data_IF_965637321605
#
_entry.id   IF_965637321605
#
_cell.length_a   1.000
_cell.length_b   1.000
_cell.length_c   1.000
_cell.angle_alpha   90.00
_cell.angle_beta   90.00
_cell.angle_gamma   90.00
#
_symmetry.space_group_name_H-M   'P 1'
#
loop_
_entity.id
_entity.type
_entity.pdbx_description
1 polymer ?
#
# COMPACT_ATOMS: atom_id res chain seq x y z
N UNK A 1 -55.91 17.39 -64.75
CA UNK A 1 -55.10 18.36 -64.93
C UNK A 1 -54.41 18.71 -63.63
N UNK A 2 -52.86 18.17 -63.57
CA UNK A 2 -51.88 19.04 -62.60
C UNK A 2 -52.27 19.37 -60.72
N UNK A 3 -51.44 18.89 -59.87
CA UNK A 3 -50.77 19.37 -59.64
C UNK A 3 -50.84 18.22 -57.89
N UNK A 4 -49.84 17.36 -57.98
CA UNK A 4 -48.40 17.35 -57.37
C UNK A 4 -48.06 17.18 -55.88
N UNK A 5 -47.66 15.94 -55.96
CA UNK A 5 -46.55 15.46 -54.65
C UNK A 5 -46.10 15.53 -52.95
N UNK A 6 -45.99 14.85 -52.87
CA UNK A 6 -45.56 14.63 -51.20
C UNK A 6 -46.35 13.72 -50.18
N UNK A 7 -46.00 12.75 -50.04
CA UNK A 7 -45.87 11.98 -48.89
C UNK A 7 -44.89 10.76 -48.51
N UNK A 8 -43.68 10.69 -48.69
CA UNK A 8 -42.63 9.16 -48.67
C UNK A 8 -41.72 9.66 -47.55
N UNK A 9 -42.23 9.44 -46.15
CA UNK A 9 -41.90 9.03 -44.85
C UNK A 9 -42.54 8.27 -43.88
N UNK A 10 -42.39 6.66 -44.12
CA UNK A 10 -42.98 5.84 -43.22
C UNK A 10 -41.75 4.82 -42.39
N UNK A 11 -40.83 5.11 -43.16
CA UNK A 11 -39.66 3.63 -42.72
C UNK A 11 -38.64 4.57 -42.83
N UNK A 12 -38.29 5.21 -41.96
CA UNK A 12 -36.85 5.12 -40.79
C UNK A 12 -36.70 6.08 -39.72
N UNK A 13 -37.36 5.24 -38.80
CA UNK A 13 -37.23 5.92 -37.79
C UNK A 13 -36.74 4.40 -36.50
N UNK A 14 -36.35 3.69 -37.59
CA UNK A 14 -35.88 2.47 -36.06
C UNK A 14 -33.60 2.61 -36.74
N UNK A 15 -33.61 3.29 -36.12
CA UNK A 15 -31.57 3.72 -35.64
C UNK A 15 -31.73 4.51 -34.94
N UNK A 16 -30.52 3.67 -33.92
CA UNK A 16 -29.80 5.08 -33.13
C UNK A 16 -30.57 5.96 -32.01
N UNK A 17 -30.87 5.71 -31.01
CA UNK A 17 -30.90 5.88 -29.42
C UNK A 17 -29.45 5.35 -29.11
N UNK A 18 -28.24 6.19 -29.32
CA UNK A 18 -27.33 6.26 -28.33
C UNK A 18 -27.38 7.14 -27.69
N UNK A 19 -27.90 6.87 -26.24
CA UNK A 19 -27.71 7.72 -25.44
C UNK A 19 -27.05 8.04 -25.00
N UNK A 20 -25.81 8.99 -25.73
CA UNK A 20 -25.00 9.90 -24.61
C UNK A 20 -25.47 10.51 -24.27
N UNK A 21 -25.61 9.78 -22.77
CA UNK A 21 -25.99 10.94 -21.82
C UNK A 21 -25.20 12.27 -21.44
N UNK A 22 -25.59 13.03 -21.77
CA UNK A 22 -25.63 14.89 -21.58
C UNK A 22 -25.95 15.53 -19.70
N UNK A 23 -25.30 15.95 -18.70
CA UNK A 23 -26.10 16.39 -17.89
C UNK A 23 -26.55 17.69 -18.37
N UNK A 24 -27.77 17.50 -18.00
CA UNK A 24 -28.67 18.95 -17.90
C UNK A 24 -28.96 19.38 -16.20
N UNK A 25 -28.68 20.66 -16.82
CA UNK A 25 -28.67 21.73 -16.54
C UNK A 25 -29.00 22.42 -14.81
N UNK A 26 -28.80 22.36 -13.76
CA UNK A 26 -28.56 23.27 -12.61
C UNK A 26 -30.56 23.58 -12.13
N UNK A 27 -30.43 22.41 -11.25
CA UNK A 27 -30.90 22.55 -9.60
C UNK A 27 -31.13 21.71 -9.23
N UNK A 28 -30.36 20.57 -9.26
CA UNK A 28 -29.53 19.36 -9.03
C UNK A 28 -28.28 18.68 -9.11
N UNK A 29 -27.22 19.27 -8.72
CA UNK A 29 -26.05 18.54 -8.84
C UNK A 29 -26.13 16.99 -8.83
N UNK A 30 -26.72 16.39 -9.37
CA UNK A 30 -27.36 14.90 -9.61
C UNK A 30 -26.99 14.69 -11.03
N UNK A 31 -25.94 13.50 -10.53
CA UNK A 31 -25.78 12.43 -11.87
C UNK A 31 -26.47 11.10 -11.88
N UNK A 32 -26.88 10.66 -12.58
CA UNK A 32 -27.58 9.05 -12.42
C UNK A 32 -27.50 8.59 -13.31
N UNK A 33 -26.41 6.81 -13.16
CA UNK A 33 -25.98 6.17 -13.99
C UNK A 33 -27.09 4.76 -14.12
N UNK A 34 -27.50 4.40 -15.00
CA UNK A 34 -28.48 3.39 -15.71
C UNK A 34 -27.83 2.96 -17.10
N UNK A 35 -28.28 1.16 -16.77
CA UNK A 35 -27.66 0.43 -18.41
C UNK A 35 -26.36 -0.03 -18.19
N UNK A 36 -25.84 0.33 -19.35
CA UNK A 36 -24.57 0.19 -19.54
C UNK A 36 -23.91 1.62 -19.65
N UNK A 37 -22.98 1.91 -19.17
CA UNK A 37 -22.00 2.99 -19.17
C UNK A 37 -20.64 2.80 -19.20
N UNK A 38 -20.05 3.38 -20.23
CA UNK A 38 -18.93 3.00 -21.12
C UNK A 38 -18.30 4.26 -20.64
N UNK A 39 -16.76 4.25 -19.99
CA UNK A 39 -15.74 5.60 -19.68
C UNK A 39 -14.91 5.30 -20.51
N UNK A 40 -14.03 6.03 -20.95
CA UNK A 40 -13.11 5.99 -22.39
C UNK A 40 -12.03 7.32 -21.59
N UNK A 41 -12.37 7.80 -20.46
CA UNK A 41 -11.59 8.70 -19.90
C UNK A 41 -11.93 8.48 -18.55
N UNK A 42 -10.81 9.23 -17.48
CA UNK A 42 -11.18 9.35 -16.20
C UNK A 42 -12.35 10.03 -15.78
N UNK A 43 -13.29 9.69 -15.05
CA UNK A 43 -14.86 10.15 -14.67
C UNK A 43 -14.34 11.00 -12.88
N UNK A 44 -14.47 12.26 -12.88
CA UNK A 44 -14.04 12.90 -11.54
C UNK A 44 -15.63 13.48 -11.44
N UNK A 45 -16.26 12.70 -9.83
CA UNK A 45 -17.47 13.59 -8.85
C UNK A 45 -16.69 14.33 -8.46
N UNK A 46 -17.09 15.92 -8.43
CA UNK A 46 -16.52 16.92 -7.63
C UNK A 46 -17.57 17.03 -6.48
N UNK A 47 -16.95 17.85 -5.56
CA UNK A 47 -17.27 17.79 -4.02
C UNK A 47 -18.88 18.06 -3.79
N UNK A 48 -19.38 18.80 -4.77
CA UNK A 48 -20.50 18.93 -4.95
C UNK A 48 -21.73 18.54 -5.60
N UNK A 49 -20.80 17.27 -6.07
CA UNK A 49 -21.87 16.92 -7.21
C UNK A 49 -22.55 15.33 -6.48
N UNK A 50 -23.53 14.74 -6.95
CA UNK A 50 -23.60 13.18 -6.28
C UNK A 50 -24.46 12.26 -7.47
N UNK A 51 -23.40 11.44 -7.15
CA UNK A 51 -23.34 9.87 -8.16
C UNK A 51 -24.53 9.51 -7.95
N UNK A 52 -26.16 9.02 -8.80
CA UNK A 52 -26.51 7.72 -8.25
C UNK A 52 -26.85 6.74 -9.51
N UNK A 53 -25.66 5.47 -9.44
CA UNK A 53 -25.69 4.18 -9.82
C UNK A 53 -26.59 3.50 -10.05
N UNK A 54 -27.72 3.25 -10.53
CA UNK A 54 -28.93 2.63 -10.15
C UNK A 54 -28.47 1.12 -10.23
N UNK A 55 -29.35 0.30 -9.37
CA UNK A 55 -29.15 -1.55 -9.32
C UNK A 55 -29.17 -2.46 -10.84
N UNK A 56 -27.97 -3.03 -10.77
CA UNK A 56 -27.92 -3.94 -12.25
C UNK A 56 -27.16 -2.87 -13.70
N UNK A 57 -27.01 -1.82 -12.97
CA UNK A 57 -25.55 -0.97 -13.85
C UNK A 57 -24.41 -1.38 -14.08
N UNK A 58 -24.04 -1.65 -15.44
CA UNK A 58 -22.45 -1.97 -15.67
C UNK A 58 -21.71 -0.85 -16.13
N UNK A 59 -20.79 -0.58 -15.83
CA UNK A 59 -20.12 0.35 -16.13
C UNK A 59 -18.44 -0.35 -16.36
N UNK A 60 -18.32 0.01 -17.98
CA UNK A 60 -16.77 -0.99 -18.53
C UNK A 60 -16.27 0.73 -18.63
N UNK A 61 -14.84 0.06 -18.24
CA UNK A 61 -13.41 1.13 -18.18
C UNK A 61 -12.35 0.75 -18.75
N UNK A 62 -11.84 1.57 -19.51
CA UNK A 62 -10.89 1.79 -20.50
C UNK A 62 -9.53 1.15 -20.14
N UNK A 63 -8.89 1.04 -20.44
CA UNK A 63 -7.10 0.97 -20.14
C UNK A 63 -7.02 2.55 -19.21
N UNK A 64 -6.44 1.53 -18.00
CA UNK A 64 -5.78 3.03 -17.06
C UNK A 64 -6.97 4.18 -16.52
N UNK A 65 -8.46 3.76 -17.36
CA UNK A 65 -9.15 4.81 -16.75
C UNK A 65 -9.72 4.50 -15.17
N UNK A 66 -10.09 5.64 -14.16
CA UNK A 66 -10.32 5.84 -13.18
C UNK A 66 -11.22 6.54 -12.57
N UNK A 67 -12.18 5.87 -11.85
CA UNK A 67 -13.25 6.64 -11.05
C UNK A 67 -13.13 6.92 -9.96
N UNK A 68 -13.09 8.96 -9.98
CA UNK A 68 -12.79 9.63 -8.84
C UNK A 68 -13.80 10.26 -8.36
N UNK A 69 -13.99 9.89 -6.84
CA UNK A 69 -15.24 10.26 -6.21
C UNK A 69 -14.42 11.57 -5.05
N UNK A 70 -14.99 12.41 -5.28
CA UNK A 70 -14.48 13.63 -4.29
C UNK A 70 -15.94 14.26 -3.51
N UNK A 71 -17.04 13.90 -4.52
CA UNK A 71 -18.66 14.28 -3.71
C UNK A 71 -18.99 13.47 -2.59
N UNK A 72 -19.48 13.80 -1.82
CA UNK A 72 -20.25 13.09 -0.45
C UNK A 72 -21.51 12.54 -0.44
N UNK A 73 -22.05 11.82 -1.72
CA UNK A 73 -22.73 11.33 -1.34
C UNK A 73 -22.92 10.21 -2.79
N UNK A 74 -23.00 8.57 -2.30
CA UNK A 74 -23.13 7.67 -3.49
C UNK A 74 -24.43 6.60 -3.32
N UNK A 75 -24.81 6.08 -4.41
CA UNK A 75 -25.98 5.27 -4.26
C UNK A 75 -26.11 4.21 -3.29
N UNK A 76 -27.17 3.97 -2.95
CA UNK A 76 -27.61 1.96 -2.13
C UNK A 76 -27.78 1.64 -3.39
N UNK A 77 -27.54 0.29 -3.03
CA UNK A 77 -27.83 -0.15 -3.91
C UNK A 77 -28.72 -1.95 -3.33
N UNK A 78 -29.39 -2.76 -4.24
CA UNK A 78 -30.40 -3.75 -3.94
C UNK A 78 -28.97 -4.95 -3.65
N UNK A 79 -29.47 -6.26 -3.19
CA UNK A 79 -28.72 -7.60 -3.23
C UNK A 79 -28.73 -8.01 -4.39
N UNK A 80 -29.95 -8.53 -5.43
CA UNK A 80 -30.24 -8.79 -6.04
C UNK A 80 -29.58 -8.55 -7.58
N UNK A 81 -29.05 -6.86 -7.29
CA UNK A 81 -28.77 -6.40 -9.00
C UNK A 81 -27.61 -5.45 -8.65
N UNK A 82 -26.65 -6.62 -8.38
CA UNK A 82 -24.96 -5.50 -8.34
C UNK A 82 -24.89 -4.66 -9.34
N UNK A 83 -24.22 -3.38 -8.87
CA UNK A 83 -23.45 -2.29 -9.87
C UNK A 83 -21.97 -3.38 -9.95
N UNK A 84 -21.92 -3.71 -11.46
CA UNK A 84 -20.43 -4.36 -12.00
C UNK A 84 -19.75 -3.08 -12.96
N UNK A 85 -18.14 -3.06 -11.73
CA UNK A 85 -17.44 -2.20 -12.89
C UNK A 85 -16.42 -3.87 -13.26
N UNK A 86 -16.28 -3.08 -14.58
CA UNK A 86 -15.42 -4.27 -15.59
C UNK A 86 -14.63 -2.82 -16.92
N UNK A 87 -13.23 -4.42 -17.06
CA UNK A 87 -12.74 -3.65 -18.50
C UNK A 87 -13.92 -3.52 -19.51
N UNK A 88 -13.75 -2.55 -20.45
CA UNK A 88 -13.91 -2.47 -21.84
C UNK A 88 -13.10 -3.58 -23.28
N UNK A 89 -12.01 -3.90 -22.55
CA UNK A 89 -11.38 -4.69 -23.14
C UNK A 89 -10.02 -5.44 -23.08
N UNK A 90 -8.79 -5.45 -23.06
CA UNK A 90 -7.78 -7.30 -22.73
C UNK A 90 -7.25 -6.33 -21.24
N UNK A 91 -7.49 -5.02 -21.34
CA UNK A 91 -5.94 -4.65 -20.50
C UNK A 91 -6.86 -4.35 -19.47
N UNK A 92 -6.05 -3.93 -18.02
CA UNK A 92 -6.94 -3.83 -16.58
C UNK A 92 -7.22 -1.98 -16.58
N UNK A 93 -8.25 -1.79 -16.15
CA UNK A 93 -8.38 -0.53 -15.79
C UNK A 93 -8.30 -0.10 -15.00
N UNK A 94 -8.07 1.05 -14.59
CA UNK A 94 -7.14 2.14 -12.96
C UNK A 94 -7.85 1.57 -11.67
N UNK A 95 -8.62 2.29 -11.29
CA UNK A 95 -9.14 2.52 -9.57
C UNK A 95 -10.53 2.79 -9.60
N UNK A 96 -11.06 2.94 -8.79
CA UNK A 96 -11.79 3.32 -8.18
C UNK A 96 -11.72 3.74 -6.74
N UNK A 97 -11.17 5.31 -6.83
CA UNK A 97 -10.28 6.12 -5.89
C UNK A 97 -11.47 7.38 -5.17
N UNK A 98 -11.78 6.72 -3.98
CA UNK A 98 -12.76 7.79 -3.03
C UNK A 98 -11.52 8.58 -2.19
N UNK A 99 -12.03 9.81 -2.05
CA UNK A 99 -12.06 11.21 -1.02
C UNK A 99 -13.05 11.93 -0.57
N UNK A 100 -14.26 11.10 -0.74
CA UNK A 100 -15.66 11.40 0.00
C UNK A 100 -16.23 10.69 1.06
N UNK A 101 -16.71 11.10 1.81
CA UNK A 101 -17.77 10.01 2.30
C UNK A 101 -18.66 9.23 1.25
N UNK A 102 -19.02 8.22 1.68
CA UNK A 102 -19.97 7.20 0.99
C UNK A 102 -19.99 6.01 1.24
N UNK A 103 -20.89 5.18 0.65
CA UNK A 103 -20.87 3.89 0.73
C UNK A 103 -21.09 2.75 -0.54
N UNK A 104 -20.18 2.10 -0.45
CA UNK A 104 -20.10 1.08 -1.61
C UNK A 104 -20.95 0.17 -1.22
N UNK A 105 -21.93 -0.52 -1.85
CA UNK A 105 -22.47 -2.11 -1.41
C UNK A 105 -22.99 -2.62 -2.61
N UNK A 106 -23.10 -4.08 -2.69
CA UNK A 106 -23.26 -5.00 -3.68
C UNK A 106 -22.96 -4.49 -5.25
N UNK A 107 -21.35 -4.06 -4.92
CA UNK A 107 -20.47 -3.87 -5.97
C UNK A 107 -19.99 -5.02 -6.11
N UNK A 108 -19.85 -5.95 -8.05
CA UNK A 108 -18.44 -6.58 -8.32
C UNK A 108 -17.44 -5.80 -8.76
N UNK A 109 -16.64 -5.63 -8.60
CA UNK A 109 -14.98 -5.46 -9.28
C UNK A 109 -14.17 -6.33 -9.35
N UNK A 110 -14.05 -6.18 -10.73
CA UNK A 110 -12.55 -7.04 -11.13
C UNK A 110 -12.14 -6.50 -12.53
N UNK A 111 -10.92 -7.12 -12.48
CA UNK A 111 -9.94 -6.44 -13.82
C UNK A 111 -9.08 -5.30 -13.96
N UNK A 112 -9.15 -4.61 -12.83
CA UNK A 112 -8.45 -3.56 -12.44
C UNK A 112 -6.63 -3.51 -11.87
N UNK A 113 -6.21 -2.54 -12.05
CA UNK A 113 -4.82 -2.20 -11.35
C UNK A 113 -5.00 -2.42 -9.96
N UNK A 114 -6.04 -1.58 -9.47
CA UNK A 114 -5.89 -1.10 -8.00
C UNK A 114 -7.96 -1.16 -7.89
N UNK A 115 -8.15 -1.73 -6.81
CA UNK A 115 -9.66 -1.95 -6.83
C UNK A 115 -10.97 -0.64 -5.85
N UNK A 116 -10.60 -0.54 -4.95
CA UNK A 116 -10.67 0.63 -4.53
C UNK A 116 -9.61 1.38 -3.34
N UNK A 117 -9.35 2.51 -3.63
CA UNK A 117 -8.71 3.49 -2.87
C UNK A 117 -9.15 4.54 -1.72
N UNK A 118 -9.50 4.11 -0.43
CA UNK A 118 -9.82 4.83 0.51
C UNK A 118 -9.08 5.67 0.69
N UNK A 119 -9.40 7.30 0.61
CA UNK A 119 -8.82 8.17 1.86
C UNK A 119 -9.06 9.16 2.50
N UNK A 120 -10.61 8.57 2.64
CA UNK A 120 -11.75 9.09 4.00
C UNK A 120 -12.43 7.30 4.25
N UNK A 121 -13.32 8.11 5.51
CA UNK A 121 -14.02 6.96 6.45
C UNK A 121 -15.31 6.54 5.45
N UNK A 122 -15.00 5.43 5.01
CA UNK A 122 -16.09 4.28 4.03
C UNK A 122 -16.42 3.54 4.64
N UNK A 123 -17.82 3.27 4.02
CA UNK A 123 -18.59 1.97 3.97
C UNK A 123 -18.15 1.00 3.06
N UNK A 124 -17.51 -0.42 3.10
CA UNK A 124 -17.14 -0.85 1.44
C UNK A 124 -18.03 -1.94 2.64
N UNK A 125 -19.39 -2.43 1.68
CA UNK A 125 -19.95 -3.84 2.07
C UNK A 125 -20.82 -4.60 0.99
N UNK A 126 -20.84 -5.85 1.39
CA UNK A 126 -21.10 -6.72 0.62
C UNK A 126 -20.66 -6.95 -0.71
N UNK A 127 -19.67 -6.39 -1.15
CA UNK A 127 -18.81 -6.41 -2.78
C UNK A 127 -18.22 -7.68 -2.62
N UNK A 128 -17.91 -8.08 -4.16
CA UNK A 128 -17.15 -8.89 -4.49
C UNK A 128 -16.20 -8.35 -5.02
N UNK A 129 -14.65 -8.33 -4.93
CA UNK A 129 -13.54 -7.16 -5.22
C UNK A 129 -12.19 -8.90 -5.77
N UNK A 130 -11.96 -8.63 -7.00
CA UNK A 130 -10.75 -9.53 -7.46
C UNK A 130 -10.00 -9.26 -8.64
N UNK A 131 -8.80 -9.69 -9.19
CA UNK A 131 -7.95 -10.11 -9.75
C UNK A 131 -7.36 -8.35 -9.73
N UNK A 132 -6.94 -7.99 -8.69
CA UNK A 132 -5.98 -6.62 -8.83
C UNK A 132 -4.79 -6.82 -7.88
N UNK A 133 -4.18 -5.68 -8.14
CA UNK A 133 -3.17 -5.42 -7.40
C UNK A 133 -3.23 -5.39 -5.92
N UNK A 134 -4.08 -4.74 -5.66
CA UNK A 134 -4.82 -4.33 -4.27
C UNK A 134 -5.92 -4.14 -4.37
N UNK A 135 -7.13 -5.35 -3.71
CA UNK A 135 -8.41 -5.42 -3.69
C UNK A 135 -9.05 -3.95 -2.67
N UNK A 136 -8.49 -3.87 -1.63
CA UNK A 136 -8.75 -2.10 -0.88
C UNK A 136 -7.77 -1.44 -0.02
N UNK A 137 -7.41 -0.62 -0.51
CA UNK A 137 -6.49 0.24 -0.28
C UNK A 137 -7.04 1.56 0.90
N UNK A 138 -6.31 1.19 2.21
CA UNK A 138 -7.10 2.75 3.31
C UNK A 138 -5.57 3.44 3.32
N UNK A 139 -5.64 4.65 2.67
CA UNK A 139 -4.63 5.76 3.16
C UNK A 139 -5.15 6.95 4.27
N UNK A 140 -4.40 6.62 5.17
CA UNK A 140 -4.68 7.00 6.26
C UNK A 140 -6.10 7.76 7.10
N UNK A 141 -7.30 6.50 6.48
CA UNK A 141 -8.36 6.46 6.50
C UNK A 141 -8.72 5.68 7.53
N UNK A 142 -10.34 5.25 7.99
CA UNK A 142 -10.77 4.82 8.82
C UNK A 142 -12.10 4.10 8.40
N UNK A 143 -12.21 3.43 7.35
CA UNK A 143 -13.25 2.32 6.29
C UNK A 143 -13.74 1.71 6.99
N UNK A 144 -15.27 0.99 7.37
CA UNK A 144 -15.83 0.18 7.53
C UNK A 144 -15.40 -0.80 6.33
N UNK A 145 -15.02 -2.37 6.39
CA UNK A 145 -15.34 -3.15 5.03
C UNK A 145 -15.63 -4.62 6.09
N UNK A 146 -17.25 -4.72 5.32
CA UNK A 146 -17.63 -5.51 6.18
C UNK A 146 -18.50 -6.70 4.98
N UNK A 147 -18.71 -7.96 4.99
CA UNK A 147 -19.14 -9.18 4.57
C UNK A 147 -18.91 -8.61 3.07
N UNK A 148 -17.29 -8.69 2.50
CA UNK A 148 -17.20 -8.38 1.25
C UNK A 148 -16.25 -9.97 1.05
N UNK A 149 -15.92 -10.07 -0.56
CA UNK A 149 -15.26 -11.52 -1.08
C UNK A 149 -14.27 -10.79 -1.79
N UNK A 150 -13.21 -11.22 -1.10
CA UNK A 150 -11.92 -10.65 -1.77
C UNK A 150 -10.79 -11.55 -1.79
N UNK A 151 -10.94 -11.57 -3.41
CA UNK A 151 -10.15 -12.87 -3.70
C UNK A 151 -9.01 -12.71 -5.18
N UNK A 152 -8.08 -13.67 -5.17
CA UNK A 152 -7.01 -13.09 -6.60
C UNK A 152 -6.61 -12.41 -6.96
N UNK A 153 -6.35 -11.62 -5.21
CA UNK A 153 -5.61 -10.46 -5.92
C UNK A 153 -3.97 -10.37 -5.10
N UNK A 154 -3.10 -9.42 -5.59
CA UNK A 154 -1.57 -9.67 -4.96
C UNK A 154 -2.39 -9.18 -3.49
N UNK A 155 -2.84 -8.30 -2.76
CA UNK A 155 -2.96 -7.81 -1.61
C UNK A 155 -4.55 -7.90 -1.64
N UNK A 156 -5.20 -8.61 -0.67
CA UNK A 156 -6.72 -8.33 -0.10
C UNK A 156 -7.07 -6.94 -0.07
N UNK A 157 -6.34 -6.83 1.45
CA UNK A 157 -6.94 -5.16 1.71
C UNK A 157 -5.55 -4.68 2.33
N UNK A 158 -4.85 -3.55 2.15
CA UNK A 158 -4.06 -2.84 2.60
C UNK A 158 -4.59 -1.53 3.56
N UNK A 159 -3.62 -2.19 4.81
CA UNK A 159 -3.74 -1.00 5.66
C UNK A 159 -2.83 0.26 6.00
N UNK A 160 -2.14 1.29 4.82
CA UNK A 160 -1.37 1.86 5.07
C UNK A 160 -1.23 2.70 5.80
N UNK A 161 0.12 3.56 6.29
CA UNK A 161 0.21 4.02 7.57
C UNK A 161 -1.04 4.97 7.14
N UNK A 162 -0.89 5.49 9.17
CA UNK A 162 -2.13 5.97 9.87
C UNK A 162 -3.52 5.54 9.50
N UNK A 163 -3.88 4.49 8.82
CA UNK A 163 -5.46 4.06 8.88
C UNK A 163 -5.53 3.26 9.56
N UNK A 164 -6.94 3.33 10.03
CA UNK A 164 -7.61 2.41 11.31
C UNK A 164 -9.22 1.77 11.20
N UNK A 165 -8.45 1.04 9.72
CA UNK A 165 -10.43 0.33 9.46
C UNK A 165 -10.68 -0.65 10.18
N UNK A 166 -11.64 -0.72 10.24
CA UNK A 166 -12.62 -1.91 10.40
C UNK A 166 -12.96 -2.89 9.67
N UNK A 167 -12.20 -4.16 10.25
CA UNK A 167 -12.18 -5.09 8.85
C UNK A 167 -13.01 -6.64 9.44
N UNK A 168 -14.16 -6.55 9.07
CA UNK A 168 -14.84 -7.93 9.84
C UNK A 168 -15.76 -8.62 8.89
N UNK A 169 -15.72 -9.75 9.09
CA UNK A 169 -16.97 -10.84 8.81
C UNK A 169 -16.63 -10.94 6.60
N UNK A 170 -15.88 -10.71 6.71
CA UNK A 170 -15.06 -10.85 5.46
C UNK A 170 -14.03 -12.23 5.02
N UNK A 171 -14.35 -13.06 3.90
CA UNK A 171 -14.01 -13.84 3.01
C UNK A 171 -13.00 -13.20 2.10
N UNK A 172 -11.81 -13.50 2.57
CA UNK A 172 -10.29 -13.34 1.65
C UNK A 172 -9.46 -14.44 1.50
N UNK A 173 -9.54 -14.72 0.68
CA UNK A 173 -8.85 -16.03 0.16
C UNK A 173 -8.33 -16.25 -1.63
N UNK A 174 -6.93 -16.65 -1.63
CA UNK A 174 -6.52 -17.02 -2.75
C UNK A 174 -5.57 -15.99 -3.14
N UNK A 175 -5.90 -14.47 -2.69
CA UNK A 175 -4.43 -13.63 -2.55
C UNK A 175 -3.23 -14.02 -2.39
N UNK A 176 -2.06 -13.49 -2.65
CA UNK A 176 -0.45 -13.56 -2.13
C UNK A 176 -0.49 -13.11 -0.30
N UNK A 177 -1.05 -11.90 -0.27
CA UNK A 177 -0.96 -11.61 0.86
C UNK A 177 -2.58 -11.36 1.25
N UNK A 178 -3.54 -11.78 2.19
CA UNK A 178 -4.68 -11.82 2.88
C UNK A 178 -4.95 -10.12 2.96
N UNK A 179 -4.32 -10.02 4.43
CA UNK A 179 -4.66 -8.65 4.81
C UNK A 179 -2.86 -7.83 4.96
N UNK A 180 -2.13 -6.66 4.64
CA UNK A 180 -0.98 -6.10 4.55
C UNK A 180 -1.46 -4.68 5.54
N UNK A 181 -0.45 -4.92 6.73
CA UNK A 181 -0.51 -4.04 7.93
C UNK A 181 0.73 -2.91 8.22
N UNK A 182 0.75 -2.37 7.37
CA UNK A 182 1.41 -1.23 7.41
C UNK A 182 1.89 -0.79 8.75
N UNK A 183 3.13 0.22 8.93
CA UNK A 183 3.50 1.05 10.15
C UNK A 183 2.40 2.40 10.60
N UNK A 184 2.44 2.36 11.87
CA UNK A 184 1.33 3.44 12.56
C UNK A 184 -0.30 3.05 12.04
N UNK A 185 -0.63 2.07 11.25
CA UNK A 185 -2.04 1.68 11.34
C UNK A 185 -2.18 1.29 12.27
N UNK A 186 -3.81 1.06 13.07
CA UNK A 186 -4.82 0.53 13.59
C UNK A 186 -5.69 -0.31 13.40
N UNK A 187 -5.65 -1.29 12.44
CA UNK A 187 -6.85 -1.80 12.13
C UNK A 187 -7.31 -2.99 13.38
N UNK A 188 -8.91 -2.56 13.15
CA UNK A 188 -9.55 -3.83 14.13
C UNK A 188 -10.17 -5.10 13.02
N UNK A 189 -9.39 -6.06 13.65
CA UNK A 189 -9.48 -7.37 12.34
C UNK A 189 -10.06 -8.55 13.13
N UNK A 190 -12.24 -8.47 12.92
CA UNK A 190 -12.70 -9.76 13.57
C UNK A 190 -13.59 -10.36 13.02
N UNK A 191 -13.65 -11.50 12.88
CA UNK A 191 -14.94 -12.50 12.59
C UNK A 191 -14.35 -12.74 10.83
N UNK A 192 -13.80 -12.84 10.47
CA UNK A 192 -12.61 -12.99 9.02
C UNK A 192 -12.98 -14.40 8.66
N UNK A 193 -12.78 -14.66 7.57
CA UNK A 193 -12.38 -15.98 6.77
C UNK A 193 -11.44 -15.74 5.99
N UNK A 194 -9.86 -16.17 6.41
CA UNK A 194 -8.59 -15.99 5.95
C UNK A 194 -7.67 -17.28 5.27
N UNK A 195 -7.77 -17.38 4.27
CA UNK A 195 -7.97 -18.84 3.62
C UNK A 195 -6.91 -18.69 2.40
N UNK A 196 -6.43 -19.88 2.25
CA UNK A 196 -5.84 -20.29 1.01
C UNK A 196 -4.98 -19.29 0.63
N UNK A 197 -4.44 -18.01 1.07
CA UNK A 197 -3.58 -17.57 0.64
C UNK A 197 -1.94 -17.60 0.43
N UNK A 198 -1.72 -17.16 -0.93
CA UNK A 198 -0.43 -17.72 -1.28
C UNK A 198 1.08 -17.68 -0.52
N UNK A 199 0.97 -16.73 0.18
CA UNK A 199 1.71 -16.39 1.18
C UNK A 199 1.23 -16.18 2.97
N UNK A 200 1.40 -15.00 2.97
CA UNK A 200 0.38 -14.90 4.65
C UNK A 200 -1.64 -14.61 4.58
N UNK A 201 -1.74 -14.80 5.83
CA UNK A 201 -3.05 -14.21 6.10
C UNK A 201 -2.97 -13.03 6.05
N UNK A 202 -2.29 -12.32 7.35
CA UNK A 202 -1.57 -11.22 7.70
C UNK A 202 -0.26 -11.53 7.38
N UNK A 203 0.78 -9.82 6.72
CA UNK A 203 1.63 -9.50 6.72
C UNK A 203 1.78 -8.32 7.85
N UNK A 204 2.28 -7.83 8.95
CA UNK A 204 2.28 -6.58 9.77
C UNK A 204 3.27 -6.35 9.56
N UNK A 205 3.89 -4.82 9.76
CA UNK A 205 4.67 -3.86 10.08
C UNK A 205 4.44 -3.43 11.70
N UNK A 206 3.19 -3.46 11.86
CA UNK A 206 3.09 -2.81 13.67
C UNK A 206 2.40 -3.95 14.59
N UNK A 207 2.52 -3.65 15.77
CA UNK A 207 1.81 -4.52 16.68
C UNK A 207 0.99 -3.57 17.63
N UNK A 208 0.08 -2.41 16.77
CA UNK A 208 -0.97 -1.46 17.34
C UNK A 208 -2.27 -2.29 16.14
N UNK A 209 -2.76 -3.76 16.88
CA UNK A 209 -4.31 -4.41 15.45
C UNK A 209 -4.77 -4.70 16.29
N UNK A 210 -5.81 -5.14 16.30
CA UNK A 210 -7.07 -6.27 16.89
C UNK A 210 -7.24 -6.98 16.24
N UNK A 211 -6.73 -8.13 16.97
CA UNK A 211 -7.46 -9.59 16.15
C UNK A 211 -8.50 -10.72 16.60
N UNK A 212 -9.34 -10.59 16.62
CA UNK A 212 -10.33 -11.36 17.44
C UNK A 212 -10.89 -12.61 16.13
N UNK A 213 -11.42 -13.55 16.90
CA UNK A 213 -12.20 -14.47 16.12
C UNK A 213 -12.03 -14.74 14.63
N UNK A 214 -10.85 -14.62 14.26
CA UNK A 214 -10.47 -14.67 12.84
C UNK A 214 -10.36 -16.09 12.69
N UNK A 215 -10.80 -16.97 12.07
CA UNK A 215 -10.66 -18.28 10.89
C UNK A 215 -9.35 -18.62 9.75
N UNK A 216 -8.40 -18.66 10.05
CA UNK A 216 -7.45 -19.00 9.06
C UNK A 216 -7.08 -20.39 8.53
N UNK A 217 -7.35 -20.98 7.57
CA UNK A 217 -6.80 -22.29 6.99
C UNK A 217 -5.64 -22.21 5.74
N UNK A 218 -5.18 -22.84 6.01
CA UNK A 218 -4.29 -23.29 4.54
C UNK A 218 -3.75 -22.15 3.26
N UNK A 219 -3.12 -20.96 4.50
CA UNK A 219 -2.37 -19.79 4.01
C UNK A 219 -1.10 -20.24 4.12
N UNK A 220 -0.80 -20.64 2.03
CA UNK A 220 0.89 -20.85 2.17
C UNK A 220 2.14 -20.84 3.37
N UNK A 221 2.44 -19.89 3.68
CA UNK A 221 3.90 -19.74 4.46
C UNK A 221 2.91 -19.64 5.69
N UNK A 222 2.05 -19.19 6.12
CA UNK A 222 1.44 -19.14 7.86
C UNK A 222 0.38 -18.03 7.78
N UNK A 223 -0.17 -17.95 9.03
CA UNK A 223 -1.35 -16.99 9.66
C UNK A 223 -0.81 -15.55 9.46
N UNK A 224 0.39 -15.58 10.03
CA UNK A 224 1.11 -13.80 10.15
C UNK A 224 2.21 -13.64 10.29
N UNK A 225 3.12 -13.23 9.62
CA UNK A 225 4.29 -12.44 9.39
C UNK A 225 4.52 -11.30 10.25
N UNK A 226 5.21 -11.02 10.78
CA UNK A 226 5.38 -10.25 11.21
C UNK A 226 6.91 -9.73 11.07
N UNK A 227 6.68 -8.13 9.67
CA UNK A 227 8.69 -7.61 9.53
C UNK A 227 8.82 -6.76 10.46
N UNK A 228 9.39 -6.10 10.21
CA UNK A 228 9.96 -4.71 11.17
C UNK A 228 11.29 -3.93 10.20
N UNK A 229 11.11 -2.81 10.27
CA UNK A 229 12.65 -1.98 9.79
C UNK A 229 13.70 -2.08 10.23
N UNK A 230 14.75 -2.68 9.80
CA UNK A 230 16.15 -2.14 10.13
C UNK A 230 17.11 -1.07 9.73
N UNK A 231 17.55 0.23 10.71
CA UNK A 231 18.30 0.91 9.92
C UNK A 231 19.36 0.94 10.65
N UNK A 232 20.70 0.68 9.57
CA UNK A 232 22.01 0.34 10.38
C UNK A 232 22.96 2.16 9.17
N UNK A 233 23.32 2.33 10.44
CA UNK A 233 23.91 3.27 10.26
C UNK A 233 25.98 3.02 10.80
N UNK A 234 26.77 3.00 9.59
CA UNK A 234 27.96 3.02 9.47
C UNK A 234 28.87 3.95 9.57
N UNK A 235 29.79 4.14 10.42
CA UNK A 235 30.51 5.47 11.03
C UNK A 235 31.67 5.23 11.40
N UNK A 236 32.78 6.40 11.13
CA UNK A 236 34.08 6.16 11.67
C UNK A 236 33.77 7.01 12.96
N UNK A 237 35.60 6.49 13.93
CA UNK A 237 35.52 6.29 15.04
C UNK A 237 35.50 7.94 15.14
N UNK A 238 34.92 9.14 14.63
CA UNK A 238 34.92 10.41 15.08
C UNK A 238 33.23 10.78 14.71
N UNK A 239 32.42 9.61 14.22
CA UNK A 239 30.83 9.63 13.79
C UNK A 239 30.73 9.95 12.56
N UNK A 240 31.47 10.39 11.58
CA UNK A 240 31.71 10.48 10.57
C UNK A 240 30.97 9.60 9.46
N UNK A 241 30.20 9.50 8.41
CA UNK A 241 29.06 8.37 7.65
C UNK A 241 30.66 7.53 7.09
N UNK A 242 30.31 6.43 6.52
CA UNK A 242 31.23 5.91 5.79
C UNK A 242 30.42 5.09 4.51
N UNK A 243 30.45 5.83 3.32
CA UNK A 243 30.18 5.23 1.83
C UNK A 243 30.59 4.02 1.50
N UNK A 244 30.25 3.35 0.60
CA UNK A 244 30.58 1.94 0.25
C UNK A 244 31.17 0.92 0.94
N UNK A 245 30.41 0.10 2.09
CA UNK A 245 29.92 -0.36 3.24
C UNK A 245 29.47 -1.55 2.86
N UNK A 246 29.52 -2.59 2.37
CA UNK A 246 28.43 -3.74 2.49
C UNK A 246 27.92 -3.96 3.69
N UNK A 247 26.74 -4.20 3.62
CA UNK A 247 25.89 -4.78 5.15
C UNK A 247 25.10 -5.91 4.81
N UNK A 248 24.58 -6.76 5.20
CA UNK A 248 24.20 -7.81 5.44
C UNK A 248 22.99 -8.08 6.39
N UNK A 249 22.27 -8.56 6.42
CA UNK A 249 21.41 -8.84 7.52
C UNK A 249 21.09 -10.66 7.61
N UNK A 250 21.34 -11.24 8.70
CA UNK A 250 20.18 -12.75 8.93
C UNK A 250 19.89 -13.12 10.04
N UNK A 251 18.71 -13.34 9.60
CA UNK A 251 18.01 -14.39 10.85
C UNK A 251 18.58 -14.92 12.18
N UNK A 252 18.07 -15.26 13.29
CA UNK A 252 18.30 -16.20 14.11
C UNK A 252 18.74 -17.48 13.25
N UNK A 253 18.36 -18.54 12.28
CA UNK A 253 18.60 -19.64 11.31
C UNK A 253 19.76 -19.24 10.75
N UNK A 254 20.89 -18.16 10.44
CA UNK A 254 21.35 -17.83 9.56
C UNK A 254 20.95 -17.51 8.04
N UNK A 255 20.14 -17.32 7.78
CA UNK A 255 19.18 -17.21 6.46
C UNK A 255 19.27 -15.56 6.33
N UNK A 256 20.10 -15.42 4.90
CA UNK A 256 20.12 -14.02 4.76
C UNK A 256 18.87 -13.70 4.16
N UNK A 257 18.35 -12.48 4.94
CA UNK A 257 17.40 -11.63 4.86
C UNK A 257 17.89 -10.18 3.57
N UNK A 258 18.94 -10.04 3.49
CA UNK A 258 19.11 -8.88 2.68
C UNK A 258 20.71 -8.42 2.73
N UNK A 259 21.22 -7.90 1.35
CA UNK A 259 22.39 -7.21 1.54
C UNK A 259 22.46 -6.55 0.69
N UNK A 260 22.99 -4.76 1.39
CA UNK A 260 23.12 -3.58 0.77
C UNK A 260 24.58 -2.86 0.78
N UNK A 261 24.36 -2.06 0.24
CA UNK A 261 25.84 -1.05 0.36
C UNK A 261 25.58 0.47 0.34
N UNK A 262 26.00 0.84 1.50
CA UNK A 262 26.22 2.38 2.10
C UNK A 262 26.47 3.36 0.89
N UNK A 263 25.41 4.04 0.73
CA UNK A 263 25.67 4.97 -0.47
C UNK A 263 25.11 4.47 -2.27
N UNK A 264 24.31 3.80 -1.71
CA UNK A 264 23.92 3.41 -3.33
C UNK A 264 22.51 3.62 -3.34
N UNK A 265 21.95 3.80 -1.93
CA UNK A 265 20.42 3.76 -2.05
C UNK A 265 19.96 5.37 -2.05
N UNK A 266 18.61 5.80 -2.39
CA UNK A 266 18.58 7.29 -1.82
C UNK A 266 18.11 7.02 -0.68
N UNK A 267 19.43 7.18 0.53
CA UNK A 267 19.25 7.63 2.06
C UNK A 267 20.42 8.24 1.83
N UNK A 268 20.80 8.63 3.19
CA UNK A 268 21.71 9.66 3.58
C UNK A 268 23.02 8.67 3.60
N UNK A 269 24.06 9.21 3.55
CA UNK A 269 25.34 8.86 3.42
C UNK A 269 25.36 8.04 4.92
N UNK A 270 26.26 6.98 4.30
CA UNK A 270 26.36 5.68 5.66
C UNK A 270 25.37 4.63 6.05
N UNK A 271 24.22 5.24 5.49
CA UNK A 271 22.71 3.94 5.86
C UNK A 271 22.39 3.30 4.81
N UNK A 272 22.25 2.07 5.76
CA UNK A 272 21.22 0.96 4.98
C UNK A 272 20.08 1.16 5.78
N UNK A 273 18.93 0.45 4.82
CA UNK A 273 17.60 0.49 5.47
C UNK A 273 17.05 -0.97 4.53
N UNK A 274 16.65 -2.28 5.73
CA UNK A 274 16.25 -3.30 5.49
C UNK A 274 15.22 -3.75 5.94
N UNK A 275 14.16 -5.00 5.48
CA UNK A 275 13.23 -5.39 6.32
C UNK A 275 13.75 -6.64 7.12
N UNK A 276 13.84 -6.71 8.56
CA UNK A 276 13.51 -8.21 9.14
C UNK A 276 12.72 -8.97 9.41
N UNK A 277 12.56 -10.05 9.60
CA UNK A 277 11.60 -10.87 10.05
C UNK A 277 11.53 -11.13 11.58
N UNK A 278 10.68 -10.87 12.51
CA UNK A 278 10.58 -10.87 13.97
C UNK A 278 9.74 -12.00 14.08
N UNK A 279 9.05 -12.48 13.85
CA UNK A 279 8.39 -13.78 13.71
C UNK A 279 7.53 -14.49 12.85
N UNK A 280 6.70 -15.45 13.12
CA UNK A 280 6.14 -16.05 11.71
C UNK A 280 4.74 -16.80 12.90
N UNK A 281 3.62 -16.57 12.79
CA UNK A 281 2.79 -17.54 13.34
C UNK A 281 2.16 -18.39 12.35
N UNK A 282 2.67 -19.92 12.59
CA UNK A 282 2.23 -20.53 11.40
C UNK A 282 0.78 -21.18 11.47
N UNK A 283 0.63 -22.21 10.18
CA UNK A 283 -0.70 -22.64 9.94
C UNK A 283 -1.45 -23.33 11.58
N UNK A 284 -0.89 -24.03 12.14
CA UNK A 284 -1.38 -24.79 13.38
C UNK A 284 -0.75 -23.87 14.52
N UNK A 285 -0.58 -22.76 14.90
CA UNK A 285 -1.12 -21.41 15.37
C UNK A 285 0.55 -21.36 16.27
N UNK A 286 1.75 -22.44 15.67
CA UNK A 286 3.08 -22.38 16.54
C UNK A 286 3.77 -21.06 16.13
N UNK A 287 4.24 -20.32 17.09
CA UNK A 287 5.11 -18.91 16.62
C UNK A 287 6.42 -19.42 16.68
N UNK A 288 6.80 -19.10 15.79
CA UNK A 288 8.61 -18.90 15.53
C UNK A 288 8.90 -17.82 15.51
N UNK A 289 9.71 -16.97 16.40
CA UNK A 289 10.61 -15.86 16.55
C UNK A 289 12.31 -16.49 15.64
N UNK A 290 12.23 -14.65 14.47
CA UNK A 290 13.25 -15.08 14.08
C UNK A 290 14.50 -13.95 14.25
N UNK A 291 14.42 -13.48 15.49
CA UNK A 291 15.49 -12.92 16.48
C UNK A 291 16.11 -14.22 17.21
N UNK A 292 17.38 -13.41 17.53
CA UNK A 292 17.81 -11.85 17.37
C UNK A 292 18.70 -12.20 15.67
N UNK A 293 18.86 -11.05 15.22
CA UNK A 293 19.29 -11.16 13.86
C UNK A 293 20.74 -11.19 14.07
N UNK A 294 21.71 -11.07 12.69
CA UNK A 294 23.19 -10.68 12.39
C UNK A 294 23.46 -9.77 11.66
N UNK A 295 24.00 -8.83 11.98
CA UNK A 295 24.48 -8.03 10.60
C UNK A 295 25.85 -8.00 10.55
N UNK A 296 25.95 -8.43 9.27
CA UNK A 296 27.51 -8.66 9.05
C UNK A 296 28.08 -7.15 8.21
N UNK A 297 28.65 -6.26 8.51
CA UNK A 297 29.65 -5.02 7.90
C UNK A 297 30.70 -5.69 7.39
N UNK A 298 30.81 -5.44 5.88
CA UNK A 298 32.34 -5.74 5.38
C UNK A 298 32.95 -4.56 4.66
N UNK A 299 33.97 -3.66 4.63
CA UNK A 299 35.04 -3.46 4.18
C UNK A 299 36.14 -3.51 3.77
N UNK A 300 36.56 -4.03 2.67
CA UNK A 300 37.72 -4.54 2.21
C UNK A 300 37.78 -5.88 2.64
N UNK A 301 38.99 -6.18 3.66
CA UNK A 301 38.81 -7.64 4.27
C UNK A 301 38.32 -7.54 5.80
N UNK A 302 38.20 -6.29 6.39
CA UNK A 302 37.57 -6.12 7.29
C UNK A 302 36.29 -6.57 7.34
N UNK A 303 35.57 -7.11 8.28
CA UNK A 303 34.25 -7.96 8.41
C UNK A 303 34.21 -7.46 10.27
N UNK A 304 33.03 -7.46 10.29
CA UNK A 304 32.40 -6.55 11.70
C UNK A 304 30.83 -7.69 11.89
N UNK A 305 30.73 -8.61 13.00
CA UNK A 305 29.12 -9.50 12.97
C UNK A 305 28.65 -8.37 13.96
N UNK A 306 27.74 -8.02 14.20
CA UNK A 306 26.91 -7.47 15.54
C UNK A 306 25.51 -8.31 15.64
N UNK A 307 24.87 -8.78 16.60
CA UNK A 307 23.72 -8.91 17.11
C UNK A 307 23.24 -8.22 17.52
N UNK A 308 21.74 -8.01 16.92
CA UNK A 308 20.82 -7.05 17.28
C UNK A 308 19.22 -8.13 17.84
N UNK A 309 18.42 -7.00 18.54
CA UNK A 309 17.05 -7.38 18.61
C UNK A 309 15.98 -6.69 18.60
N UNK A 310 15.65 -6.29 17.19
CA UNK A 310 14.42 -5.74 16.41
C UNK A 310 13.13 -5.28 16.50
N UNK A 311 12.83 -4.94 17.96
CA UNK A 311 11.78 -4.82 18.27
C UNK A 311 10.65 -3.69 18.20
N UNK A 312 11.42 -2.50 18.04
CA UNK A 312 10.16 -1.31 17.00
C UNK A 312 10.12 -1.82 15.55
N UNK A 313 9.10 -0.95 15.11
CA UNK A 313 8.88 -0.80 13.66
C UNK A 313 9.97 -0.25 12.84
N UNK A 314 10.47 0.55 13.46
CA UNK A 314 11.87 0.97 13.42
C UNK A 314 12.82 0.69 13.99
N UNK A 315 14.24 0.06 13.87
CA UNK A 315 15.40 0.15 14.91
C UNK A 315 16.22 0.67 13.87
N UNK A 316 16.77 1.30 15.37
CA UNK A 316 18.16 2.08 14.45
C UNK A 316 19.19 1.41 15.00
N UNK A 317 20.57 1.10 14.05
CA UNK A 317 21.74 0.65 14.64
C UNK A 317 22.96 1.93 14.36
N UNK A 318 23.20 1.62 15.27
CA UNK A 318 25.21 2.53 15.20
C UNK A 318 25.98 1.40 14.76
N UNK A 319 27.11 1.19 13.93
CA UNK A 319 28.26 0.86 13.76
C UNK A 319 29.21 1.44 13.69
N UNK A 320 30.02 1.59 14.58
CA UNK A 320 31.24 2.54 14.94
C UNK A 320 32.59 1.08 13.89
N UNK A 321 33.04 2.03 12.56
CA UNK A 321 33.72 1.25 12.01
C UNK A 321 35.37 1.78 12.15
N UNK A 322 36.68 0.77 12.96
CA UNK A 322 38.10 1.14 13.53
C UNK A 322 38.77 1.91 12.11
N UNK A 323 38.40 3.07 11.89
CA UNK A 323 38.88 3.84 10.70
C UNK A 323 39.07 5.11 10.73
N UNK A 324 39.14 5.88 10.01
CA UNK A 324 38.70 7.13 9.74
C UNK A 324 38.52 7.61 8.20
N UNK A 325 37.70 8.41 8.39
CA UNK A 325 37.16 8.81 6.30
C UNK A 325 38.41 9.97 6.78
N UNK A 326 37.94 10.67 5.07
CA UNK A 326 38.97 11.81 4.68
C UNK A 326 38.41 12.70 5.24
N UNK A 327 37.64 13.08 5.55
CA UNK A 327 36.77 14.34 6.61
C UNK A 327 37.64 14.23 7.89
N UNK A 328 37.19 12.90 8.88
CA UNK A 328 37.90 12.83 9.90
C UNK A 328 39.64 13.20 9.64
N UNK A 329 40.15 12.72 9.22
CA UNK A 329 41.85 12.45 8.85
C UNK A 329 41.86 14.58 8.12
N UNK A 330 41.17 14.77 7.76
CA UNK A 330 41.17 16.37 7.75
C UNK A 330 40.80 17.30 9.13
N UNK A 331 40.18 16.96 10.00
CA UNK A 331 39.66 17.53 10.94
C UNK A 331 41.21 17.16 11.93
N UNK A 332 41.09 15.99 12.40
CA UNK A 332 42.47 15.82 13.23
C UNK A 332 43.54 16.40 13.16
N UNK A 333 43.83 16.37 11.25
CA UNK A 333 45.34 17.03 10.85
C UNK A 333 45.28 19.24 11.40
N UNK A 334 43.78 18.96 11.30
CA UNK A 334 43.63 20.88 11.47
C UNK A 334 44.17 21.07 13.17
N UNK A 335 43.11 20.20 13.97
CA UNK A 335 43.46 20.20 15.01
C UNK A 335 45.03 19.95 15.79
N UNK A 336 45.68 18.73 15.31
CA UNK A 336 46.86 18.95 15.90
C UNK A 336 47.85 19.99 15.18
N UNK A 337 47.34 20.91 14.00
CA UNK A 337 48.03 21.93 13.55
C UNK A 337 47.48 23.14 14.86
N UNK A 338 46.96 23.02 15.09
CA UNK A 338 46.32 24.40 15.96
C UNK A 338 47.32 23.65 17.26
N UNK A 339 46.91 23.24 17.96
CA UNK A 339 47.68 22.58 18.98
C UNK A 339 48.97 22.61 19.08
N UNK A 340 49.84 22.38 18.03
CA UNK A 340 51.07 23.01 17.46
C UNK A 340 51.37 24.35 17.92
N UNK A 341 50.21 25.30 17.27
CA UNK A 341 50.56 26.31 17.24
C UNK A 341 50.19 26.87 18.67
N UNK A 342 49.48 26.81 19.26
CA UNK A 342 49.30 27.02 20.93
C UNK A 342 50.77 26.53 21.40
N UNK A 343 51.12 25.57 21.18
CA UNK A 343 52.39 25.00 22.19
C UNK A 343 53.49 26.30 21.16
N UNK A 344 53.81 26.79 20.97
CA UNK A 344 55.00 27.15 19.93
C UNK A 344 54.76 28.75 20.58
N UNK A 345 53.11 29.23 20.92
CA UNK A 345 52.95 30.52 21.78
C UNK A 345 53.38 30.63 22.96
N UNK A 346 52.59 29.61 23.46
CA UNK A 346 53.23 29.25 24.92
C UNK A 346 54.29 29.19 25.20
N UNK A 347 55.68 28.81 24.16
CA UNK A 347 56.74 28.70 24.60
C UNK A 347 57.31 29.94 24.22
N UNK A 348 56.68 30.76 23.26
CA UNK A 348 57.44 32.08 23.11
C UNK A 348 57.00 33.13 23.96
N UNK A 349 55.96 33.22 25.02
CA UNK A 349 55.65 33.74 25.70
C UNK A 349 55.98 33.51 26.99
N UNK A 350 57.01 31.97 27.42
CA UNK A 350 58.04 32.08 28.25
C UNK A 350 59.53 32.27 27.98
N UNK A 351 59.87 32.82 27.07
CA UNK A 351 60.64 33.17 26.66
C UNK A 351 61.43 34.75 27.19
#
# INVERSE_FOLDING_TARGET
MKKSFIVLTIALMALIKFSLGKPTNSQDNTIYWEGEVNLTKDFTLDKEDVLIIKPGTIIKMDKEVCLQIYGERYAVVEKENPIIFMKSGEINWGKIEIRGNTTLKYCIIKDCYDGIECWESINITNCKISSTLSAISCYGSSPIIMNNNITNSTIGITCNPYSSPEIYNNTIYGNIIGILIERTSSPVIRSNIIVKNRDYGIETRTDNFVLEDNYFLENGKGKILKKLTLRVEIKDLLGFPINCVSVAAYDKFGEKLWKLKTGEENLPEGIVEGTVIQYVIANNGSKIWHTPHTICVKDGEMEINKTVFVKNEVERLIIKLPVLTFTSKILVAVLIIAIIIIIIEIMRKRR
#
